data_IF_118681908353
#
_entry.id   IF_118681908353
#
_cell.length_a   1.000
_cell.length_b   1.000
_cell.length_c   1.000
_cell.angle_alpha   90.00
_cell.angle_beta   90.00
_cell.angle_gamma   90.00
#
_symmetry.space_group_name_H-M   'P 1'
#
loop_
_entity.id
_entity.type
_entity.pdbx_description
1 polymer ?
#
# COMPACT_ATOMS: atom_id res chain seq x y z
N UNK A 1 5.38 6.11 33.82
CA UNK A 1 4.27 6.18 33.26
C UNK A 1 4.27 7.29 32.27
N UNK A 2 3.65 7.37 31.47
CA UNK A 2 3.89 8.98 30.38
C UNK A 2 5.19 8.96 29.54
N UNK A 3 5.66 8.04 28.54
CA UNK A 3 5.73 8.36 27.18
C UNK A 3 4.65 8.97 26.26
N UNK A 4 5.07 10.27 26.37
CA UNK A 4 4.32 10.96 24.98
C UNK A 4 5.10 10.40 23.73
N UNK A 5 4.32 9.33 23.10
CA UNK A 5 4.53 8.91 22.14
C UNK A 5 3.78 10.12 21.35
N UNK A 6 4.76 10.99 20.51
CA UNK A 6 3.96 11.97 19.40
C UNK A 6 3.18 11.23 18.76
N UNK A 7 1.61 11.02 19.38
CA UNK A 7 0.36 10.72 18.11
C UNK A 7 0.60 10.94 16.83
N UNK A 8 1.48 11.87 16.35
CA UNK A 8 1.32 12.59 15.16
C UNK A 8 2.82 11.97 14.46
N UNK A 9 3.29 11.52 15.08
CA UNK A 9 4.46 10.89 14.17
C UNK A 9 4.31 9.43 13.05
N UNK A 10 4.55 9.70 12.26
CA UNK A 10 4.15 9.04 11.01
C UNK A 10 4.86 7.22 11.55
N UNK A 11 4.37 6.33 10.87
CA UNK A 11 5.01 5.05 11.53
C UNK A 11 4.98 4.31 10.33
N UNK A 12 5.21 3.25 10.56
CA UNK A 12 5.38 1.89 9.24
C UNK A 12 4.06 1.04 9.92
N UNK A 13 2.96 0.42 8.63
CA UNK A 13 2.30 -0.47 9.33
C UNK A 13 2.34 -1.59 8.09
N UNK A 14 2.23 -2.35 8.50
CA UNK A 14 2.59 -3.83 7.47
C UNK A 14 1.41 -4.39 7.04
N UNK A 15 1.37 -4.37 5.34
CA UNK A 15 0.20 -5.29 4.88
C UNK A 15 0.89 -6.51 4.50
N UNK A 16 -0.21 -7.78 5.01
CA UNK A 16 0.38 -9.10 4.32
C UNK A 16 -1.42 -8.93 3.17
N UNK A 17 -0.37 -9.74 2.14
CA UNK A 17 -1.14 -9.90 1.03
C UNK A 17 -1.64 -11.21 1.10
N UNK A 18 -2.91 -11.64 0.51
CA UNK A 18 -3.46 -13.02 0.21
C UNK A 18 -2.29 -13.69 -1.50
N UNK A 19 -1.79 -14.14 -0.74
CA UNK A 19 -0.87 -14.70 -1.88
C UNK A 19 -1.45 -16.57 -2.45
N UNK A 20 -1.49 -16.80 -3.44
CA UNK A 20 -1.80 -18.23 -3.70
C UNK A 20 -1.06 -18.92 -3.35
N UNK A 21 0.55 -18.86 -3.16
CA UNK A 21 1.12 -19.55 -3.06
C UNK A 21 1.99 -19.97 -1.60
N UNK A 22 1.72 -19.37 -0.71
CA UNK A 22 1.52 -19.62 0.58
C UNK A 22 2.83 -18.52 1.19
N UNK A 23 3.52 -17.59 0.47
CA UNK A 23 4.57 -16.98 0.68
C UNK A 23 4.09 -15.81 1.11
N UNK A 24 4.12 -15.31 2.85
CA UNK A 24 3.48 -13.77 3.00
C UNK A 24 4.37 -12.68 2.05
N UNK A 25 3.96 -12.68 1.42
CA UNK A 25 4.14 -11.27 0.64
C UNK A 25 4.04 -10.06 1.46
N UNK A 26 4.24 -8.80 1.43
CA UNK A 26 3.73 -7.70 2.28
C UNK A 26 4.49 -6.57 1.68
N UNK A 27 3.66 -5.37 2.30
CA UNK A 27 4.29 -4.23 2.04
C UNK A 27 4.02 -3.43 3.18
N UNK A 28 5.47 -2.61 3.50
CA UNK A 28 5.33 -1.28 4.48
C UNK A 28 4.60 -0.45 4.04
N UNK A 29 3.86 0.56 4.86
CA UNK A 29 2.80 1.88 4.40
C UNK A 29 3.08 2.85 5.43
N UNK A 30 3.08 4.03 4.89
CA UNK A 30 3.07 4.89 6.49
C UNK A 30 1.79 5.23 6.76
N UNK A 31 1.73 5.80 8.47
CA UNK A 31 0.42 5.85 8.61
C UNK A 31 1.00 6.73 9.88
N UNK A 32 -0.76 7.32 9.78
CA UNK A 32 -0.81 8.12 11.39
C UNK A 32 -1.41 7.61 12.52
N UNK A 33 -1.31 7.73 13.46
CA UNK A 33 -2.31 7.27 14.66
C UNK A 33 -3.39 8.03 14.50
N UNK A 34 -4.97 7.60 14.70
CA UNK A 34 -5.93 8.05 15.03
C UNK A 34 -6.18 8.25 16.56
N UNK A 35 -6.04 9.83 17.01
CA UNK A 35 -6.39 10.61 18.30
C UNK A 35 -7.47 9.51 18.66
N UNK A 36 -7.04 8.78 20.10
CA UNK A 36 -7.97 8.48 20.31
C UNK A 36 -8.36 7.20 20.12
N UNK A 37 -7.82 6.73 19.14
CA UNK A 37 -7.62 5.27 19.00
C UNK A 37 -6.99 3.98 18.74
N UNK A 38 -6.36 3.68 19.64
CA UNK A 38 -4.85 3.20 19.81
C UNK A 38 -4.51 1.66 18.82
N UNK A 39 -5.78 1.54 18.00
CA UNK A 39 -5.48 0.31 16.89
C UNK A 39 -5.79 1.20 16.04
N UNK A 40 -5.97 2.08 15.45
CA UNK A 40 -6.53 2.53 14.21
C UNK A 40 -5.43 3.61 13.91
N UNK A 41 -5.23 3.73 12.47
CA UNK A 41 -4.05 4.23 11.75
C UNK A 41 -4.78 4.99 10.19
N UNK A 42 -4.38 6.12 9.85
CA UNK A 42 -5.02 7.00 8.80
C UNK A 42 -3.48 6.63 7.79
N UNK A 43 -3.85 5.77 6.52
CA UNK A 43 -2.53 5.54 5.39
C UNK A 43 -2.16 7.07 4.93
N UNK A 44 -1.17 7.62 4.90
CA UNK A 44 -0.26 8.24 4.19
C UNK A 44 0.71 8.11 3.14
N UNK A 45 0.01 6.96 2.35
CA UNK A 45 0.66 6.74 0.81
C UNK A 45 -0.38 5.46 0.46
N UNK A 46 -0.30 5.23 -0.96
CA UNK A 46 -0.38 4.16 -2.15
C UNK A 46 -0.06 2.98 -1.64
N UNK A 47 -0.95 1.68 -1.57
CA UNK A 47 -0.41 0.07 -1.47
C UNK A 47 -0.28 -0.10 -2.92
N UNK A 48 1.01 -0.91 -3.10
CA UNK A 48 0.84 -0.94 -4.15
C UNK A 48 0.74 -2.96 -4.68
N UNK A 49 0.50 -3.58 -3.60
CA UNK A 49 -0.06 -4.95 -3.88
C UNK A 49 -1.33 -4.64 -3.52
N UNK A 50 -2.07 -4.26 -3.00
CA UNK A 50 -3.44 -3.96 -2.59
C UNK A 50 -4.33 -2.56 -2.95
N UNK A 51 -5.46 -2.70 -2.73
CA UNK A 51 -6.75 -1.61 -3.05
C UNK A 51 -6.47 -0.80 -1.82
N UNK A 52 -5.87 -0.30 -1.37
CA UNK A 52 -5.42 0.57 0.01
C UNK A 52 -4.54 1.81 -0.72
N UNK A 53 -5.37 2.98 -0.13
CA UNK A 53 -4.87 4.29 -0.81
C UNK A 53 -4.48 5.01 0.25
N UNK A 54 -4.01 6.46 0.59
CA UNK A 54 -3.57 7.33 0.89
C UNK A 54 -5.29 7.72 1.41
N UNK A 55 -5.48 8.11 3.01
CA UNK A 55 -6.21 8.53 3.70
C UNK A 55 -7.55 7.35 4.16
N UNK A 56 -7.11 6.24 4.15
CA UNK A 56 -8.20 5.04 4.24
C UNK A 56 -7.67 4.69 5.43
N UNK A 57 -8.44 4.51 6.54
CA UNK A 57 -8.07 4.11 8.24
C UNK A 57 -8.21 2.56 8.10
N UNK A 58 -7.29 1.69 8.34
CA UNK A 58 -7.09 0.34 8.88
C UNK A 58 -7.01 0.14 10.55
N UNK A 59 -7.28 -1.15 10.73
CA UNK A 59 -6.52 -1.74 11.91
C UNK A 59 -5.76 -2.69 12.43
N UNK A 60 -4.88 -2.18 13.48
CA UNK A 60 -3.76 -2.91 13.43
C UNK A 60 -3.74 -3.53 14.44
N UNK A 61 -3.32 -4.98 14.96
CA UNK A 61 -2.39 -5.34 16.03
C UNK A 61 -0.89 -5.40 15.95
N UNK A 62 -0.06 -5.69 16.66
CA UNK A 62 1.14 -6.10 16.81
C UNK A 62 1.01 -7.51 16.50
N UNK A 63 2.08 -7.44 15.80
CA UNK A 63 2.88 -9.10 15.26
C UNK A 63 3.95 -9.31 16.15
N UNK A 64 4.47 -10.96 15.81
CA UNK A 64 5.26 -11.06 16.74
C UNK A 64 6.45 -10.41 16.81
N UNK A 65 6.96 -8.98 16.12
CA UNK A 65 7.64 -8.73 16.00
C UNK A 65 7.41 -7.50 17.06
N UNK A 66 6.38 -7.24 17.09
CA UNK A 66 5.93 -6.12 17.99
C UNK A 66 5.53 -4.69 16.57
N UNK A 67 5.75 -4.95 15.78
CA UNK A 67 5.12 -4.06 14.69
C UNK A 67 3.59 -4.09 14.25
N UNK A 68 3.30 -3.06 14.08
CA UNK A 68 1.72 -2.94 13.74
C UNK A 68 2.26 -3.62 12.59
N UNK A 69 0.62 -4.71 11.78
CA UNK A 69 0.61 -5.40 11.11
C UNK A 69 -1.00 -4.89 11.01
N UNK A 70 -1.73 -4.71 9.66
CA UNK A 70 -2.77 -4.11 9.47
C UNK A 70 -3.40 -5.38 9.57
N UNK A 71 -4.54 -5.41 9.89
CA UNK A 71 -5.52 -6.84 10.18
C UNK A 71 -7.34 -6.48 10.30
N UNK A 72 -7.57 -5.32 9.34
CA UNK A 72 -8.30 -5.06 9.44
C UNK A 72 -9.03 -3.73 8.30
N UNK A 73 -9.93 -3.30 7.59
CA UNK A 73 -9.79 -1.85 7.31
C UNK A 73 -11.31 -1.64 8.22
N UNK A 74 -10.77 -0.27 8.81
CA UNK A 74 -11.99 0.13 9.49
C UNK A 74 -13.35 1.21 7.98
N UNK A 75 -12.68 2.28 7.67
CA UNK A 75 -13.02 3.11 7.08
C UNK A 75 -12.10 3.55 5.18
N UNK A 76 -13.09 3.48 4.20
CA UNK A 76 -12.31 3.41 3.07
C UNK A 76 -12.51 4.67 2.90
N UNK A 77 -11.35 5.71 1.96
CA UNK A 77 -11.15 6.91 1.68
C UNK A 77 -12.23 7.01 0.58
N UNK A 78 -12.99 7.80 0.23
CA UNK A 78 -13.75 8.25 -1.02
C UNK A 78 -12.58 8.14 -2.18
N UNK A 79 -13.17 8.13 -2.98
CA UNK A 79 -12.40 8.25 -4.50
C UNK A 79 -11.90 7.13 -5.55
N UNK A 80 -11.49 6.93 -6.61
CA UNK A 80 -10.82 5.86 -7.44
C UNK A 80 -9.27 5.53 -6.56
N UNK A 81 -8.56 4.21 -6.85
CA UNK A 81 -7.47 3.90 -7.29
C UNK A 81 -7.23 3.87 -8.28
N UNK A 82 -6.04 4.47 -9.14
CA UNK A 82 -5.63 3.60 -10.04
C UNK A 82 -3.93 3.08 -10.02
N UNK A 83 -3.78 2.13 -11.01
CA UNK A 83 -2.40 1.62 -11.39
C UNK A 83 -1.93 2.25 -12.73
N UNK A 84 -0.66 2.38 -12.99
CA UNK A 84 -0.04 2.81 -14.14
C UNK A 84 0.85 2.65 -14.21
N UNK A 85 1.11 1.65 -15.26
CA UNK A 85 2.39 0.72 -15.90
C UNK A 85 3.26 2.22 -16.59
N UNK A 86 4.66 2.39 -16.34
CA UNK A 86 5.73 3.54 -17.25
C UNK A 86 6.20 2.51 -17.88
N UNK A 87 6.32 3.50 -19.34
CA UNK A 87 7.48 3.21 -20.74
C UNK A 87 8.46 2.63 -19.57
N UNK A 88 9.58 1.87 -20.31
CA UNK A 88 10.54 1.47 -20.04
C UNK A 88 11.52 2.65 -20.44
N UNK A 89 12.91 2.92 -19.86
CA UNK A 89 13.96 3.91 -19.74
C UNK A 89 13.04 5.48 -19.50
N UNK A 90 11.67 5.41 -19.18
CA UNK A 90 11.08 6.65 -18.87
C UNK A 90 12.30 7.70 -18.06
N UNK A 91 12.58 9.34 -18.12
CA UNK A 91 13.19 9.74 -16.75
C UNK A 91 12.85 10.34 -16.02
N UNK A 92 12.88 10.11 -14.65
CA UNK A 92 12.46 10.43 -13.45
C UNK A 92 11.78 11.70 -13.46
N UNK A 93 12.87 12.76 -14.10
CA UNK A 93 12.18 13.91 -14.19
C UNK A 93 10.68 13.97 -14.86
N UNK A 94 10.30 13.62 -15.79
CA UNK A 94 9.73 13.33 -16.92
C UNK A 94 8.37 12.38 -16.24
N UNK A 95 8.65 11.44 -15.54
CA UNK A 95 7.72 10.82 -14.43
C UNK A 95 7.08 11.86 -13.37
N UNK A 96 7.78 12.47 -12.76
CA UNK A 96 7.33 13.57 -11.68
C UNK A 96 6.98 14.78 -12.42
N UNK A 97 6.96 14.91 -13.40
CA UNK A 97 6.41 16.29 -14.15
C UNK A 97 4.90 15.93 -14.25
N UNK A 98 4.50 14.50 -15.23
CA UNK A 98 3.43 14.14 -15.37
C UNK A 98 2.39 13.87 -14.38
N UNK A 99 3.00 13.39 -13.33
CA UNK A 99 2.27 12.86 -12.79
C UNK A 99 1.93 14.11 -11.07
N UNK A 100 2.67 15.17 -10.99
CA UNK A 100 2.38 16.33 -10.82
C UNK A 100 1.59 17.01 -11.13
N UNK A 101 1.00 16.93 -12.51
CA UNK A 101 0.10 17.45 -13.09
C UNK A 101 -1.54 17.16 -12.66
N UNK A 102 -0.97 16.06 -12.56
CA UNK A 102 -2.84 15.09 -11.58
C UNK A 102 -2.99 15.34 -10.35
N UNK A 103 -2.02 16.17 -9.54
CA UNK A 103 -2.31 17.06 -8.37
C UNK A 103 -3.17 17.74 -8.63
N UNK A 104 -3.24 18.52 -9.74
CA UNK A 104 -4.04 19.94 -9.92
C UNK A 104 -5.38 19.57 -10.26
N UNK A 105 -5.49 18.55 -10.62
CA UNK A 105 -6.57 17.28 -10.78
C UNK A 105 -7.34 16.63 -9.57
N UNK A 106 -6.82 17.02 -8.14
CA UNK A 106 -6.80 15.88 -7.05
C UNK A 106 -6.43 14.44 -7.08
N UNK A 107 -5.13 14.37 -8.08
CA UNK A 107 -4.91 13.24 -7.71
C UNK A 107 -3.53 13.69 -6.48
N UNK A 108 -3.56 11.85 -5.79
CA UNK A 108 -2.54 12.00 -4.68
C UNK A 108 -1.59 10.45 -5.41
N UNK A 109 -0.59 11.14 -5.95
CA UNK A 109 0.45 9.52 -6.59
C UNK A 109 1.65 9.12 -5.02
N UNK A 110 2.04 8.02 -5.13
CA UNK A 110 3.06 7.43 -3.93
C UNK A 110 3.87 6.82 -5.37
N UNK A 111 5.38 7.18 -5.47
CA UNK A 111 6.31 6.65 -5.84
C UNK A 111 7.02 4.95 -4.73
N UNK A 112 7.55 3.96 -5.50
CA UNK A 112 8.18 2.98 -4.78
C UNK A 112 8.29 1.52 -5.14
N UNK A 113 7.48 1.15 -6.17
CA UNK A 113 7.51 0.15 -6.76
C UNK A 113 7.56 -0.13 -8.14
N UNK A 114 8.88 -0.49 -8.77
CA UNK A 114 8.75 -0.38 -10.03
C UNK A 114 8.50 0.51 -11.17
N UNK A 115 8.00 0.16 -12.40
CA UNK A 115 7.86 0.52 -13.58
C UNK A 115 6.41 0.79 -13.28
N UNK A 116 6.04 0.94 -12.76
CA UNK A 116 4.52 1.30 -12.19
C UNK A 116 4.16 2.65 -10.75
N UNK A 117 3.24 3.72 -11.18
CA UNK A 117 2.76 4.33 -10.44
C UNK A 117 1.51 4.21 -9.94
N UNK A 118 0.95 4.65 -8.32
CA UNK A 118 -0.15 4.43 -8.02
C UNK A 118 -1.06 5.71 -7.65
N UNK A 119 -2.04 5.94 -7.98
CA UNK A 119 -2.64 7.08 -7.31
C UNK A 119 -3.72 7.36 -7.02
N UNK A 120 -4.23 8.21 -5.87
CA UNK A 120 -5.32 7.68 -5.33
C UNK A 120 -6.35 9.54 -5.80
N UNK A 121 -7.39 9.45 -6.49
CA UNK A 121 -8.40 10.50 -6.99
C UNK A 121 -9.14 11.22 -5.69
N UNK A 122 -9.57 12.28 -6.02
CA UNK A 122 -10.50 12.73 -5.31
C UNK A 122 -11.97 12.16 -5.00
N UNK A 123 -12.68 12.08 -4.35
CA UNK A 123 -14.10 11.53 -4.40
C UNK A 123 -15.17 11.56 -5.78
N UNK A 124 -15.28 12.88 -6.03
CA UNK A 124 -15.75 13.25 -6.87
C UNK A 124 -15.02 12.67 -9.19
N UNK A 125 -14.16 11.91 -8.57
CA UNK A 125 -13.23 11.31 -9.76
C UNK A 125 -14.35 9.72 -10.00
N UNK A 126 -14.55 9.83 -11.23
CA UNK A 126 -15.14 9.01 -12.20
C UNK A 126 -13.95 8.20 -12.41
N UNK A 127 -14.33 6.31 -12.73
CA UNK A 127 -13.28 5.43 -13.51
C UNK A 127 -12.73 6.20 -14.75
N UNK A 128 -14.22 6.86 -15.63
CA UNK A 128 -13.75 7.42 -16.92
C UNK A 128 -13.27 8.45 -16.61
N UNK A 129 -13.67 9.41 -16.03
CA UNK A 129 -12.75 10.37 -16.03
C UNK A 129 -11.34 10.34 -15.41
N UNK A 130 -10.93 9.11 -14.61
CA UNK A 130 -9.23 9.09 -14.42
C UNK A 130 -8.53 8.60 -15.96
N UNK A 131 -9.86 7.34 -16.43
CA UNK A 131 -9.10 7.05 -18.05
C UNK A 131 -8.54 8.14 -18.64
N UNK A 132 -9.77 9.04 -19.09
CA UNK A 132 -9.45 10.12 -19.60
C UNK A 132 -8.44 11.63 -19.46
N UNK A 133 -8.33 11.50 -18.17
CA UNK A 133 -7.42 12.20 -17.60
C UNK A 133 -5.50 11.74 -18.18
N UNK A 134 -5.25 10.07 -17.92
CA UNK A 134 -4.15 9.59 -17.89
C UNK A 134 -4.13 9.29 -19.24
N UNK A 135 -5.04 9.12 -20.34
CA UNK A 135 -4.94 8.96 -22.03
C UNK A 135 -4.45 10.55 -22.29
N UNK A 136 -5.08 11.46 -22.24
CA UNK A 136 -4.67 12.74 -22.32
C UNK A 136 -3.83 13.28 -21.85
N UNK A 137 -2.68 13.08 -20.56
CA UNK A 137 -1.35 13.43 -19.87
C UNK A 137 -0.38 13.01 -20.38
N UNK A 138 -0.61 11.20 -20.61
CA UNK A 138 0.58 10.51 -20.31
C UNK A 138 -0.03 9.49 -21.33
N UNK A 139 -0.13 10.29 -22.74
CA UNK A 139 -0.29 9.25 -23.99
C UNK A 139 1.39 8.34 -24.20
N UNK A 140 1.11 6.81 -24.16
CA UNK A 140 2.01 5.46 -24.09
C UNK A 140 2.00 5.37 -22.62
N UNK A 141 1.93 5.69 -21.38
CA UNK A 141 1.96 4.59 -20.75
C UNK A 141 0.15 4.02 -20.30
N UNK A 142 0.63 2.43 -19.68
CA UNK A 142 -0.26 1.65 -19.91
C UNK A 142 -1.14 1.76 -18.62
N UNK A 143 -2.45 2.17 -18.56
CA UNK A 143 -3.19 2.13 -17.42
C UNK A 143 -3.85 0.81 -17.06
N UNK A 144 -3.11 -0.36 -16.00
CA UNK A 144 -3.70 -1.38 -15.59
C UNK A 144 -4.67 -1.29 -14.88
N UNK A 145 -5.30 -0.94 -13.96
CA UNK A 145 -6.21 -1.14 -13.03
C UNK A 145 -6.91 0.61 -12.64
N UNK A 146 -8.45 0.77 -12.38
CA UNK A 146 -8.74 2.24 -11.98
C UNK A 146 -9.82 1.18 -11.29
N UNK A 147 -9.79 1.11 -9.56
CA UNK A 147 -10.59 0.47 -8.55
C UNK A 147 -11.40 1.93 -8.39
N UNK A 148 -12.76 1.74 -8.16
CA UNK A 148 -13.52 3.12 -7.48
C UNK A 148 -13.45 2.40 -5.87
N UNK A 149 -14.60 3.31 -5.32
CA UNK A 149 -14.46 2.63 -3.92
C UNK A 149 -15.32 1.38 -3.49
N UNK A 150 -16.64 1.14 -4.47
CA UNK A 150 -16.99 -0.24 -4.42
C UNK A 150 -16.44 -1.05 -4.83
N UNK A 151 -15.44 -1.00 -5.55
CA UNK A 151 -14.47 -2.05 -5.99
C UNK A 151 -13.12 -2.57 -5.28
N UNK A 152 -12.67 -1.44 -4.81
CA UNK A 152 -11.90 -1.69 -3.32
C UNK A 152 -12.42 -2.37 -2.22
N UNK A 153 -13.88 -2.07 -2.35
CA UNK A 153 -14.71 -2.90 -0.83
C UNK A 153 -14.25 -4.12 -0.97
N UNK A 154 -14.99 -4.65 -2.58
CA UNK A 154 -15.03 -6.05 -2.92
C UNK A 154 -13.62 -6.73 -2.57
N UNK A 155 -12.45 -5.86 -3.33
CA UNK A 155 -11.18 -6.61 -3.59
C UNK A 155 -10.72 -7.02 -2.32
N UNK A 156 -10.57 -5.81 -1.17
CA UNK A 156 -9.60 -6.00 -0.43
C UNK A 156 -10.21 -6.84 1.18
N UNK A 157 -10.90 -7.53 0.83
CA UNK A 157 -11.09 -8.99 1.46
C UNK A 157 -10.08 -10.00 0.81
N UNK A 158 -10.25 -9.78 -0.45
CA UNK A 158 -9.03 -11.31 -0.85
C UNK A 158 -7.91 -10.94 -1.35
N UNK A 159 -7.63 -9.46 -1.10
CA UNK A 159 -5.95 -8.87 -1.40
C UNK A 159 -5.55 -9.15 -0.24
N UNK A 160 -6.27 -9.02 1.09
CA UNK A 160 -5.37 -8.28 2.18
C UNK A 160 -5.68 -10.07 3.37
N UNK A 161 -3.96 -10.58 3.75
CA UNK A 161 -4.68 -11.57 4.95
C UNK A 161 -4.23 -11.28 6.52
N UNK A 162 -5.12 -10.63 6.48
CA UNK A 162 -5.69 -10.57 7.85
C UNK A 162 -4.81 -11.17 8.87
N UNK A 163 -4.61 -12.37 9.11
CA UNK A 163 -4.02 -13.35 10.17
C UNK A 163 -2.52 -12.25 10.80
N UNK A 164 -2.63 -12.25 11.89
CA UNK A 164 -1.36 -11.86 12.69
C UNK A 164 -0.34 -12.47 12.57
N UNK A 165 0.80 -12.54 11.83
CA UNK A 165 2.15 -12.93 11.93
C UNK A 165 2.58 -13.14 13.48
N UNK A 166 2.70 -14.56 13.65
CA UNK A 166 2.88 -14.30 15.30
C UNK A 166 4.64 -14.84 15.22
N UNK A 167 5.04 -14.86 14.33
CA UNK A 167 6.55 -15.43 14.69
C UNK A 167 7.51 -14.09 15.29
N UNK A 168 8.34 -14.87 16.21
CA UNK A 168 8.89 -13.88 16.80
C UNK A 168 10.58 -13.75 16.26
N UNK A 169 11.37 -12.90 16.65
CA UNK A 169 12.76 -12.37 16.09
C UNK A 169 13.24 -13.78 15.89
N UNK A 170 13.12 -14.78 16.72
CA UNK A 170 13.99 -15.67 16.79
C UNK A 170 13.36 -16.89 15.89
N UNK A 171 12.15 -16.92 15.77
CA UNK A 171 11.64 -17.80 14.99
C UNK A 171 12.24 -17.37 13.35
N UNK A 172 12.03 -16.26 13.22
CA UNK A 172 12.48 -16.23 11.69
C UNK A 172 13.82 -16.27 11.52
N UNK A 173 14.54 -15.90 12.77
CA UNK A 173 16.43 -16.08 12.41
C UNK A 173 16.73 -17.82 12.29
N UNK A 174 15.49 -18.32 12.72
CA UNK A 174 15.57 -19.86 12.36
C UNK A 174 15.74 -20.37 11.41
N UNK A 175 14.55 -19.88 10.86
CA UNK A 175 13.82 -20.16 9.67
C UNK A 175 15.12 -19.38 8.40
N UNK A 176 15.38 -18.25 8.48
CA UNK A 176 16.91 -17.80 7.54
C UNK A 176 18.27 -18.49 7.54
N UNK A 177 18.30 -18.90 9.24
CA UNK A 177 19.48 -20.00 8.71
C UNK A 177 18.88 -21.45 8.14
N UNK A 178 17.57 -21.68 8.55
CA UNK A 178 17.38 -23.23 7.98
C UNK A 178 17.50 -22.88 6.43
N UNK A 179 17.11 -21.77 5.82
CA UNK A 179 17.45 -21.33 4.09
C UNK A 179 19.30 -21.79 3.79
N UNK A 180 19.74 -20.94 4.47
CA UNK A 180 21.42 -20.54 4.35
C UNK A 180 21.99 -21.95 4.67
N UNK A 181 21.49 -22.98 5.63
CA UNK A 181 22.37 -23.74 5.58
C UNK A 181 21.59 -24.91 4.49
N UNK A 182 20.71 -25.43 3.76
CA UNK A 182 20.25 -25.56 2.85
C UNK A 182 21.02 -25.34 1.38
N UNK A 183 20.62 -23.92 1.60
CA UNK A 183 21.63 -23.23 -0.06
C UNK A 183 23.01 -23.79 -0.02
N UNK A 184 23.89 -23.77 1.17
CA UNK A 184 25.43 -24.46 1.33
C UNK A 184 25.64 -25.95 1.12
N UNK A 185 24.37 -26.62 1.26
CA UNK A 185 24.42 -28.57 0.94
C UNK A 185 24.07 -28.66 -0.49
N UNK A 186 24.07 -27.84 -1.00
CA UNK A 186 23.31 -27.92 -2.70
C UNK A 186 24.86 -28.28 -3.37
N UNK A 187 25.38 -29.16 -3.90
CA UNK A 187 26.29 -29.04 -4.71
C UNK A 187 26.73 -28.42 -6.08
#
# INVERSE_FOLDING_TARGET
>A
MNSNRDTNSPVKVRVVLATADGHPLGENLWAVHQPGLPERYTLHNNAFGASLRLGDVVRTELDGCGKPQVVAVASLHPGPVSVVELPPDLPGEEICRIADSWRTLGAEYSEGNGDMLVTAWVATATAQSVCEVIAATAPGWRLVDVATTPIRAARLTQELDVRVDRRTPADLRAEHDAVCDCERRQP
#
